data_IF_385158314729
#
_entry.id   IF_385158314729
#
_cell.length_a   1.000
_cell.length_b   1.000
_cell.length_c   1.000
_cell.angle_alpha   90.00
_cell.angle_beta   90.00
_cell.angle_gamma   90.00
#
_symmetry.space_group_name_H-M   'P 1'
#
loop_
_entity.id
_entity.type
_entity.pdbx_description
1 polymer ?
#
# COMPACT_ATOMS: atom_id res chain seq x y z
N UNK A 1 6.81 13.17 4.39
CA UNK A 1 5.64 13.40 3.32
C UNK A 1 4.37 12.69 3.74
N UNK A 2 4.29 11.17 4.25
CA UNK A 2 2.86 10.92 4.69
C UNK A 2 2.10 11.78 5.56
N UNK A 3 2.96 11.80 6.87
CA UNK A 3 2.61 12.96 7.78
C UNK A 3 2.12 14.09 8.02
N UNK A 4 2.97 15.01 7.07
CA UNK A 4 2.50 16.49 6.16
C UNK A 4 1.11 15.98 5.37
N UNK A 5 0.87 14.99 4.61
CA UNK A 5 -0.50 14.86 3.80
C UNK A 5 -1.83 14.74 4.53
N UNK A 6 -1.30 14.36 5.66
CA UNK A 6 -2.22 13.78 6.70
C UNK A 6 -2.77 15.17 6.97
N UNK A 7 -1.55 15.93 8.00
CA UNK A 7 -1.93 16.66 8.57
C UNK A 7 -2.70 18.22 7.42
N UNK A 8 -2.02 18.47 6.29
CA UNK A 8 -2.61 19.19 5.32
C UNK A 8 -4.23 18.57 5.10
N UNK A 9 -4.70 17.33 4.89
CA UNK A 9 -5.88 16.69 5.23
C UNK A 9 -6.49 17.56 6.10
N UNK A 10 -6.13 17.38 7.82
CA UNK A 10 -6.83 17.52 8.73
C UNK A 10 -7.18 18.75 8.43
N UNK A 11 -6.12 19.79 8.18
CA UNK A 11 -6.39 21.12 8.11
C UNK A 11 -7.39 21.78 7.46
N UNK A 12 -7.52 21.14 6.25
CA UNK A 12 -7.55 21.77 4.75
C UNK A 12 -8.99 20.87 3.84
N UNK A 13 -8.90 19.87 4.54
CA UNK A 13 -9.43 19.08 3.52
C UNK A 13 -9.29 18.27 2.88
N UNK A 14 -9.85 16.82 2.10
CA UNK A 14 -9.82 16.00 1.46
C UNK A 14 -10.02 16.74 -0.46
N UNK A 15 -10.55 17.80 -0.39
CA UNK A 15 -10.82 18.44 -1.95
C UNK A 15 -10.57 19.85 -1.97
N UNK A 16 -9.22 20.06 -0.99
CA UNK A 16 -8.46 21.62 -1.20
C UNK A 16 -7.63 21.00 -2.31
N UNK A 17 -7.23 22.25 -3.23
CA UNK A 17 -6.43 21.99 -4.32
C UNK A 17 -4.94 21.39 -4.08
N UNK A 18 -4.55 22.41 -2.59
CA UNK A 18 -3.37 22.02 -2.23
C UNK A 18 -3.11 20.57 -1.97
N UNK A 19 -3.75 19.87 -1.25
CA UNK A 19 -3.76 18.87 -0.66
C UNK A 19 -4.29 17.71 -1.88
N UNK A 20 -4.64 18.21 -3.22
CA UNK A 20 -5.14 17.44 -4.13
C UNK A 20 -3.79 17.08 -4.46
N UNK A 21 -3.12 18.44 -5.30
CA UNK A 21 -1.77 18.41 -5.64
C UNK A 21 -0.67 17.53 -4.94
N UNK A 22 -0.63 17.93 -3.35
CA UNK A 22 0.26 17.17 -3.17
C UNK A 22 0.07 15.87 -2.62
N UNK A 23 -1.16 14.95 -3.06
CA UNK A 23 -1.40 13.58 -2.88
C UNK A 23 -0.84 13.06 -4.74
N UNK A 24 -1.58 14.08 -5.58
CA UNK A 24 -0.84 13.92 -6.48
C UNK A 24 0.77 13.36 -6.48
N UNK A 25 1.73 14.23 -5.88
CA UNK A 25 3.39 14.25 -6.12
C UNK A 25 3.02 13.24 -4.96
N UNK A 26 2.90 12.68 -3.71
CA UNK A 26 3.16 11.84 -2.98
C UNK A 26 2.83 10.48 -3.81
N UNK A 27 1.71 10.27 -4.48
CA UNK A 27 1.28 9.10 -5.41
C UNK A 27 2.56 8.60 -6.39
N UNK A 28 3.14 9.86 -7.05
CA UNK A 28 4.10 9.71 -8.57
C UNK A 28 5.40 9.02 -7.11
N UNK A 29 5.58 9.84 -6.19
CA UNK A 29 6.73 8.84 -5.22
C UNK A 29 6.95 7.59 -4.98
N UNK A 30 5.63 7.60 -4.61
CA UNK A 30 5.73 6.16 -4.05
C UNK A 30 5.45 4.81 -5.52
N UNK A 31 4.73 5.62 -6.62
CA UNK A 31 4.97 4.68 -7.53
C UNK A 31 6.71 4.42 -8.20
N UNK A 32 7.43 5.87 -7.90
CA UNK A 32 8.71 5.48 -8.44
C UNK A 32 9.61 4.36 -7.32
N UNK A 33 9.43 4.70 -5.89
CA UNK A 33 10.02 3.71 -4.87
C UNK A 33 9.41 2.39 -5.30
N UNK A 34 8.19 2.20 -5.56
CA UNK A 34 7.73 0.76 -5.86
C UNK A 34 8.62 0.29 -7.21
N UNK A 35 8.85 0.80 -8.33
CA UNK A 35 9.17 0.35 -9.59
C UNK A 35 10.98 0.18 -9.11
N UNK A 36 11.52 1.09 -8.47
CA UNK A 36 12.80 1.40 -7.81
C UNK A 36 13.09 -0.63 -7.07
N UNK A 37 12.28 -0.70 -6.21
CA UNK A 37 12.45 -1.11 -5.58
C UNK A 37 12.20 -3.00 -5.93
N UNK A 38 11.32 -3.10 -7.01
CA UNK A 38 11.08 -4.25 -7.92
C UNK A 38 12.18 -4.07 -8.59
N UNK A 39 12.85 -3.58 -9.68
CA UNK A 39 14.05 -3.28 -9.92
C UNK A 39 14.82 -4.12 -9.27
N UNK A 40 15.16 -3.51 -7.99
CA UNK A 40 16.43 -3.75 -7.04
C UNK A 40 16.18 -5.64 -6.67
N UNK A 41 15.11 -6.13 -6.93
CA UNK A 41 14.44 -7.10 -6.30
C UNK A 41 15.26 -8.23 -7.44
N UNK A 42 14.66 -8.19 -8.77
CA UNK A 42 15.26 -8.65 -9.38
C UNK A 42 16.44 -8.79 -10.09
N UNK A 43 17.52 -8.19 -9.28
CA UNK A 43 18.91 -8.13 -9.54
C UNK A 43 19.69 -8.53 -8.31
N UNK A 44 19.53 -8.13 -7.10
CA UNK A 44 19.53 -8.90 -5.86
C UNK A 44 19.34 -9.36 -5.25
N UNK A 45 17.51 -10.21 -5.83
CA UNK A 45 17.04 -11.41 -4.81
C UNK A 45 16.28 -10.74 -3.54
N UNK A 46 16.83 -10.16 -2.60
CA UNK A 46 15.97 -9.86 -1.71
C UNK A 46 15.97 -8.59 -1.46
N UNK A 47 14.30 -8.85 -0.61
CA UNK A 47 13.39 -7.27 -1.02
C UNK A 47 12.79 -7.31 -0.06
N UNK A 48 12.14 -6.03 0.28
CA UNK A 48 11.29 -6.27 1.19
C UNK A 48 9.69 -6.46 0.85
N UNK A 49 8.77 -7.20 1.59
CA UNK A 49 7.75 -7.06 0.78
C UNK A 49 6.77 -6.03 0.25
N UNK A 50 6.38 -6.25 -0.68
CA UNK A 50 5.25 -4.58 -1.17
C UNK A 50 3.84 -5.00 -1.10
N UNK A 51 3.19 -4.14 -0.50
CA UNK A 51 2.07 -4.14 -0.57
C UNK A 51 1.35 -2.91 -1.32
N UNK A 52 0.52 -2.83 -2.34
CA UNK A 52 0.07 -2.07 -2.91
C UNK A 52 -1.43 -1.75 -2.32
N UNK A 53 -2.00 -0.54 -1.78
CA UNK A 53 -3.43 -0.60 -1.25
C UNK A 53 -4.04 0.47 -1.75
N UNK A 54 -5.27 0.14 -2.51
CA UNK A 54 -6.06 1.16 -3.30
C UNK A 54 -7.34 1.44 -2.20
N UNK A 55 -7.74 2.80 -1.94
CA UNK A 55 -8.36 3.04 -1.43
C UNK A 55 -9.17 4.74 -1.73
N UNK A 56 -10.74 5.09 -1.40
CA UNK A 56 -11.01 6.44 -1.45
C UNK A 56 -11.27 7.03 -0.51
N UNK A 57 -11.12 7.76 -0.80
CA UNK A 57 -11.65 8.92 0.61
C UNK A 57 -12.29 9.71 0.59
N UNK A 58 -13.64 9.46 -0.55
CA UNK A 58 -14.67 9.64 -1.11
C UNK A 58 -16.06 8.92 -1.23
N UNK A 59 -15.77 7.59 -1.14
CA UNK A 59 -16.76 6.61 -1.48
C UNK A 59 -16.27 4.89 -0.73
N UNK A 60 -15.81 5.24 0.23
CA UNK A 60 -15.58 3.68 0.59
C UNK A 60 -15.82 3.65 2.21
N UNK A 61 -16.30 2.74 2.42
CA UNK A 61 -16.59 2.57 3.97
C UNK A 61 -15.56 1.71 5.11
N UNK A 62 -14.88 0.90 4.50
CA UNK A 62 -13.57 0.15 5.09
C UNK A 62 -12.55 0.73 4.77
N UNK A 63 -12.11 1.30 4.02
CA UNK A 63 -11.00 1.90 3.84
C UNK A 63 -9.69 2.34 4.60
N UNK A 64 -10.84 3.18 5.24
CA UNK A 64 -10.07 3.79 6.45
C UNK A 64 -9.78 2.40 7.56
N UNK A 65 -10.33 2.06 8.15
CA UNK A 65 -10.51 0.52 8.60
C UNK A 65 -9.22 -0.73 8.00
N UNK A 66 -9.04 -0.32 6.73
CA UNK A 66 -8.12 -1.33 5.86
C UNK A 66 -6.71 -0.64 6.51
N UNK A 67 -7.31 0.17 6.16
CA UNK A 67 -5.47 1.49 6.67
C UNK A 67 -5.02 1.41 8.16
N UNK A 68 -5.49 0.99 9.09
CA UNK A 68 -5.00 0.55 9.89
C UNK A 68 -4.64 -0.67 10.22
N UNK A 69 -5.31 -1.73 9.49
CA UNK A 69 -4.95 -2.98 10.26
C UNK A 69 -3.57 -3.05 8.85
N UNK A 70 -2.91 -2.21 7.69
CA UNK A 70 -1.67 -2.20 6.77
C UNK A 70 -0.79 -1.38 7.78
N UNK A 71 -1.44 -0.33 8.73
CA UNK A 71 -0.14 0.04 9.44
C UNK A 71 -0.08 -0.74 10.49
N UNK A 72 -0.76 -1.70 11.52
CA UNK A 72 -0.31 -2.57 11.96
C UNK A 72 0.53 -3.75 11.72
N UNK A 73 0.44 -4.13 10.54
CA UNK A 73 1.24 -4.84 9.55
C UNK A 73 2.37 -4.46 9.30
N UNK A 74 2.07 -3.78 9.19
CA UNK A 74 4.13 -2.57 8.70
C UNK A 74 4.85 -2.80 10.05
N UNK A 75 3.89 -2.38 11.20
CA UNK A 75 4.74 -1.87 12.38
C UNK A 75 5.25 -2.98 13.24
N UNK A 76 4.51 -4.31 12.87
CA UNK A 76 4.79 -5.52 13.52
C UNK A 76 5.96 -5.98 12.33
N UNK A 77 6.02 -5.63 11.20
CA UNK A 77 7.55 -6.79 10.08
C UNK A 77 7.51 -5.23 9.40
N UNK A 78 8.74 -5.35 9.80
CA UNK A 78 9.74 -4.14 9.28
C UNK A 78 10.29 -4.14 7.50
N UNK A 79 9.66 -5.81 7.42
CA UNK A 79 10.40 -6.28 5.89
C UNK A 79 9.06 -6.02 5.01
N UNK A 80 8.25 -5.30 5.56
CA UNK A 80 7.33 -5.09 4.32
C UNK A 80 6.95 -3.56 4.53
N UNK A 81 6.76 -2.83 3.21
CA UNK A 81 6.57 -1.63 2.85
C UNK A 81 4.82 -1.41 2.16
N UNK A 82 4.33 -0.86 2.28
CA UNK A 82 3.15 -0.33 2.12
C UNK A 82 2.70 0.74 1.13
N UNK A 83 2.35 0.94 0.20
CA UNK A 83 2.13 2.26 -1.12
C UNK A 83 0.93 2.34 -1.08
N UNK A 84 0.33 3.51 -1.01
CA UNK A 84 -1.27 3.32 -0.34
C UNK A 84 -1.20 4.47 -1.66
N UNK A 85 -2.75 4.32 -2.53
CA UNK A 85 -2.81 4.88 -3.36
C UNK A 85 -4.19 5.26 -3.52
N UNK A 86 -5.07 6.74 -3.64
CA UNK A 86 -6.25 7.21 -3.39
C UNK A 86 -6.81 7.13 -5.01
N UNK A 87 -7.77 6.02 -4.90
CA UNK A 87 -8.02 5.60 -6.54
C UNK A 87 -8.59 6.70 -7.36
N UNK A 88 -8.87 7.98 -6.41
CA UNK A 88 -10.37 8.99 -7.18
C UNK A 88 -8.82 10.15 -7.91
N UNK A 89 -7.16 10.11 -7.47
CA UNK A 89 -6.45 10.94 -8.00
C UNK A 89 -6.66 10.90 -9.56
N UNK A 90 -6.30 12.36 -10.19
CA UNK A 90 -6.44 11.99 -12.05
C UNK A 90 -4.72 12.01 -12.04
N UNK A 91 -3.59 10.80 -12.05
CA UNK A 91 -2.75 10.95 -12.48
C UNK A 91 -2.55 9.51 -13.30
N UNK A 92 -1.50 9.74 -14.25
CA UNK A 92 -1.63 8.95 -15.52
C UNK A 92 -1.00 7.68 -14.94
N UNK A 93 0.46 7.53 -14.29
CA UNK A 93 0.15 6.70 -13.65
C UNK A 93 -0.25 5.74 -12.36
N UNK A 94 -0.75 6.19 -12.03
CA UNK A 94 -1.78 5.55 -10.89
C UNK A 94 -2.99 5.02 -11.60
N UNK A 95 -3.15 5.64 -12.52
CA UNK A 95 -4.40 5.13 -13.72
C UNK A 95 -3.90 3.60 -14.36
N UNK A 96 -2.77 3.97 -14.71
CA UNK A 96 -1.85 2.47 -15.16
C UNK A 96 -1.90 1.48 -14.15
N UNK A 97 -1.71 2.03 -13.41
CA UNK A 97 -1.47 0.91 -12.26
C UNK A 97 -2.52 0.26 -11.75
N UNK A 98 -3.75 1.02 -11.86
CA UNK A 98 -5.10 0.36 -11.39
C UNK A 98 -5.06 -0.76 -12.78
N UNK A 99 -5.20 0.19 -14.17
CA UNK A 99 -5.55 -1.07 -14.92
C UNK A 99 -5.00 -2.19 -14.99
N UNK A 100 -3.86 -2.44 -15.01
CA UNK A 100 -2.68 -2.97 -14.70
C UNK A 100 -3.16 -4.66 -13.49
N UNK A 101 -3.81 -3.85 -12.69
CA UNK A 101 -4.05 -5.06 -11.40
C UNK A 101 -5.69 -5.03 -11.29
N UNK A 102 -6.21 -4.49 -12.28
CA UNK A 102 -7.63 -4.27 -12.81
C UNK A 102 -8.69 -4.30 -11.23
N UNK A 103 -8.05 -3.30 -10.87
CA UNK A 103 -9.07 -2.74 -9.48
C UNK A 103 -10.35 -2.21 -9.84
N UNK A 104 -11.34 -2.50 -9.37
CA UNK A 104 -12.87 -2.52 -9.15
C UNK A 104 -13.26 -2.18 -7.78
N UNK A 105 -13.12 -2.49 -7.24
CA UNK A 105 -13.44 -2.45 -5.81
C UNK A 105 -12.53 -1.76 -4.47
N UNK A 106 -13.07 -1.55 -4.32
CA UNK A 106 -12.22 -0.39 -2.82
C UNK A 106 -12.63 -1.20 -1.43
N UNK A 107 -11.80 -1.26 -0.33
CA UNK A 107 -10.54 -1.04 -0.24
C UNK A 107 -10.10 -2.13 -1.58
N UNK A 108 -8.85 -2.36 -1.93
CA UNK A 108 -8.32 -3.15 -2.48
C UNK A 108 -6.37 -3.35 -2.21
N UNK A 109 -5.75 -4.44 -2.26
CA UNK A 109 -4.63 -4.68 -1.79
C UNK A 109 -4.12 -5.59 -2.85
N UNK A 110 -2.69 -5.50 -3.60
CA UNK A 110 -2.14 -6.20 -4.41
C UNK A 110 -0.90 -6.69 -3.83
N UNK A 111 -1.15 -7.88 -3.32
CA UNK A 111 0.08 -9.00 -2.69
C UNK A 111 1.06 -9.83 -3.74
N UNK A 112 2.31 -9.53 -4.31
CA UNK A 112 2.96 -10.55 -5.02
C UNK A 112 2.25 -10.85 -6.49
N UNK A 113 1.75 -9.69 -7.39
CA UNK A 113 0.91 -9.16 -8.07
C UNK A 113 -0.21 -9.69 -7.99
N UNK A 114 -0.94 -10.31 -7.00
CA UNK A 114 -2.47 -10.61 -6.87
C UNK A 114 -3.23 -9.98 -6.45
N UNK A 115 -4.42 -9.46 -6.72
CA UNK A 115 -5.43 -8.29 -6.81
C UNK A 115 -6.35 -8.81 -5.40
N UNK A 116 -6.54 -8.81 -4.11
CA UNK A 116 -7.57 -8.96 -2.95
C UNK A 116 -8.19 -7.82 -3.08
N UNK A 117 -9.63 -7.91 -3.47
CA UNK A 117 -10.78 -7.05 -3.20
C UNK A 117 -11.54 -6.99 -2.10
N UNK A 118 -11.88 -5.68 -1.63
CA UNK A 118 -12.60 -5.85 -0.13
C UNK A 118 -11.46 -6.27 1.06
N UNK A 119 -12.56 -5.51 2.43
CA UNK A 119 -11.52 -5.95 3.09
C UNK A 119 -10.68 -7.04 3.70
N UNK A 120 -9.61 -6.57 4.16
CA UNK A 120 -8.91 -7.79 4.52
C UNK A 120 -8.15 -7.63 5.83
N UNK A 121 -8.69 -8.38 7.24
CA UNK A 121 -8.01 -8.29 8.29
C UNK A 121 -6.89 -8.93 8.37
N UNK A 122 -6.34 -8.41 9.64
CA UNK A 122 -4.85 -8.80 10.02
C UNK A 122 -4.54 -10.23 9.87
N UNK A 123 -5.20 -11.02 10.18
CA UNK A 123 -5.08 -12.75 10.32
C UNK A 123 -5.50 -13.01 8.84
N UNK A 124 -6.43 -12.55 7.87
CA UNK A 124 -6.11 -12.52 6.15
C UNK A 124 -4.71 -11.98 6.03
N UNK A 125 -4.30 -11.10 5.81
CA UNK A 125 -3.45 -10.32 5.60
C UNK A 125 -2.18 -11.36 5.66
N UNK A 126 -2.25 -11.82 6.71
CA UNK A 126 -0.64 -12.32 7.62
C UNK A 126 -1.02 -14.06 6.63
N UNK A 127 -1.88 -14.45 6.28
CA UNK A 127 -2.38 -15.62 5.43
C UNK A 127 -1.59 -15.56 3.88
N UNK A 128 -1.85 -14.59 3.81
CA UNK A 128 -1.52 -13.82 2.34
C UNK A 128 -0.26 -13.74 1.89
N UNK A 129 0.53 -13.62 2.93
CA UNK A 129 1.95 -13.52 2.95
C UNK A 129 2.77 -14.59 3.81
N UNK A 130 2.61 -15.53 3.51
CA UNK A 130 3.01 -16.74 4.28
C UNK A 130 5.02 -16.53 4.45
N UNK A 131 5.68 -15.70 3.74
CA UNK A 131 6.70 -15.45 3.96
C UNK A 131 7.19 -14.47 4.90
N UNK A 132 6.13 -14.19 5.83
CA UNK A 132 6.13 -13.03 6.89
C UNK A 132 6.10 -14.18 8.12
N UNK A 133 5.25 -15.40 7.97
CA UNK A 133 4.72 -16.25 8.94
C UNK A 133 6.44 -16.80 9.09
N UNK A 134 7.05 -17.34 7.88
CA UNK A 134 8.04 -18.22 7.95
C UNK A 134 9.06 -17.26 8.71
N UNK A 135 9.24 -15.86 8.44
CA UNK A 135 10.29 -15.01 8.77
C UNK A 135 9.92 -14.95 10.44
N UNK A 136 9.23 -15.03 11.02
CA UNK A 136 8.51 -15.41 12.17
C UNK A 136 8.83 -16.29 12.83
N UNK A 137 9.58 -17.56 12.51
CA UNK A 137 9.75 -18.51 12.85
C UNK A 137 10.97 -18.15 13.62
N UNK A 138 11.14 -18.86 15.13
CA UNK A 138 12.60 -18.85 15.25
C UNK A 138 14.05 -18.93 14.83
N UNK A 139 14.67 -18.65 14.63
CA UNK A 139 15.65 -19.52 13.69
C UNK A 139 16.94 -20.21 14.54
N UNK A 140 16.15 -20.72 15.57
CA UNK A 140 16.66 -22.03 16.29
C UNK A 140 17.04 -23.29 15.43
N UNK A 141 16.42 -23.37 14.34
CA UNK A 141 16.79 -24.20 13.19
C UNK A 141 18.31 -24.29 12.62
N UNK A 142 18.89 -23.07 13.12
CA UNK A 142 19.97 -22.68 12.40
C UNK A 142 21.01 -24.08 13.43
N UNK A 143 20.50 -24.12 14.19
CA UNK A 143 21.47 -25.68 14.72
C UNK A 143 21.63 -26.93 13.94
#
# INVERSE_FOLDING_TARGET
>A
LSDKLTYAEEQKGITDDDVITLKKFYSLLQIKDYILMKKIAEKCGDRPRSILYFYSSLSCDDCRKQGYVLTSLREENPGVRVYSFDYDLDVNALKTLISIHKIKELPAVVIDDVTHSGYQDFDGLKKLIPTLIASTTPTTQQK
#
